data_IF_476199770489
#
_entry.id   IF_476199770489
#
_cell.length_a   1.000
_cell.length_b   1.000
_cell.length_c   1.000
_cell.angle_alpha   90.00
_cell.angle_beta   90.00
_cell.angle_gamma   90.00
#
_symmetry.space_group_name_H-M   'P 1'
#
loop_
_entity.id
_entity.type
_entity.pdbx_description
1 polymer ?
#
# COMPACT_ATOMS: atom_id res chain seq x y z
N UNK A 1 -4.88 3.42 -8.27
CA UNK A 1 -5.60 2.99 -7.62
C UNK A 1 -6.37 1.93 -8.00
N UNK A 2 -7.29 2.12 -9.24
CA UNK A 2 -7.72 0.69 -9.29
C UNK A 2 -6.77 -0.37 -10.10
N UNK A 3 -5.59 -0.09 -10.73
CA UNK A 3 -4.84 -1.79 -10.61
C UNK A 3 -4.37 -2.30 -9.42
N UNK A 4 -3.99 -1.38 -8.05
CA UNK A 4 -3.68 -1.93 -7.37
C UNK A 4 -4.73 -2.56 -6.37
N UNK A 5 -5.72 -1.82 -6.30
CA UNK A 5 -7.18 -2.73 -5.45
C UNK A 5 -7.25 -4.42 -6.55
N UNK A 6 -7.01 -3.96 -7.76
CA UNK A 6 -7.24 -5.45 -8.61
C UNK A 6 -6.53 -6.82 -8.15
N UNK A 7 -5.22 -6.07 -8.03
CA UNK A 7 -3.98 -7.02 -8.34
C UNK A 7 -4.11 -7.20 -6.03
N UNK A 8 -4.80 -7.06 -5.85
CA UNK A 8 -4.69 -7.43 -4.20
C UNK A 8 -5.75 -8.59 -4.10
N UNK A 9 -6.71 -8.17 -4.94
CA UNK A 9 -8.00 -9.41 -5.22
C UNK A 9 -7.42 -10.30 -5.87
N UNK A 10 -6.42 -10.21 -6.90
CA UNK A 10 -5.82 -11.25 -7.91
C UNK A 10 -4.89 -12.10 -7.15
N UNK A 11 -4.15 -11.95 -6.27
CA UNK A 11 -3.30 -12.22 -5.47
C UNK A 11 -3.70 -12.91 -4.54
N UNK A 12 -5.20 -13.14 -3.83
CA UNK A 12 -5.81 -13.35 -2.38
C UNK A 12 -6.40 -14.49 -3.04
N UNK A 13 -5.22 -16.12 -2.05
CA UNK A 13 -5.79 -17.25 -2.27
C UNK A 13 -6.73 -17.60 -2.50
N UNK A 14 -7.84 -16.76 -1.55
CA UNK A 14 -9.56 -17.19 -1.42
C UNK A 14 -10.51 -16.53 -2.43
N UNK A 15 -9.69 -15.80 -3.41
CA UNK A 15 -10.54 -15.44 -4.64
C UNK A 15 -10.40 -15.62 -6.22
N UNK A 16 -11.54 -16.46 -6.50
CA UNK A 16 -11.92 -17.31 -7.57
C UNK A 16 -11.36 -16.15 -8.96
N UNK A 17 -12.11 -15.19 -8.81
CA UNK A 17 -12.23 -14.15 -9.95
C UNK A 17 -12.22 -12.65 -9.40
N UNK A 18 -11.90 -11.73 -10.14
CA UNK A 18 -12.29 -10.45 -10.18
C UNK A 18 -13.13 -9.69 -10.89
N UNK A 19 -14.64 -9.42 -11.32
CA UNK A 19 -15.03 -8.69 -12.08
C UNK A 19 -15.47 -6.96 -11.56
N UNK A 20 -14.85 -6.39 -12.69
CA UNK A 20 -14.63 -4.46 -12.38
C UNK A 20 -15.64 -4.01 -13.15
N UNK A 21 -16.41 -3.24 -12.30
CA UNK A 21 -17.39 -2.61 -13.03
C UNK A 21 -17.21 -0.96 -13.34
N UNK A 22 -17.54 -0.66 -14.52
CA UNK A 22 -17.27 0.46 -15.15
C UNK A 22 -17.88 1.36 -15.21
N UNK A 23 -17.81 3.00 -15.55
CA UNK A 23 -18.50 3.84 -16.03
C UNK A 23 -18.36 4.06 -18.02
N UNK A 24 -19.27 3.77 -18.72
CA UNK A 24 -19.15 3.47 -19.89
C UNK A 24 -18.05 4.46 -20.81
N UNK A 25 -17.64 5.90 -20.12
CA UNK A 25 -17.05 6.61 -20.85
C UNK A 25 -15.44 6.56 -20.23
N UNK A 26 -15.42 5.14 -19.21
CA UNK A 26 -14.20 5.38 -18.61
C UNK A 26 -13.35 4.12 -19.02
N UNK A 27 -13.99 3.89 -20.17
CA UNK A 27 -13.25 2.40 -20.74
C UNK A 27 -12.08 2.46 -21.21
N UNK A 28 -11.67 3.73 -21.64
CA UNK A 28 -10.01 3.58 -22.35
C UNK A 28 -9.13 3.84 -20.88
N UNK A 29 -9.67 4.58 -20.46
CA UNK A 29 -8.69 4.71 -19.03
C UNK A 29 -8.80 3.42 -17.69
N UNK A 30 -10.02 2.49 -18.30
CA UNK A 30 -9.70 0.70 -17.54
C UNK A 30 -8.97 0.08 -18.08
N UNK A 31 -8.66 0.00 -19.81
CA UNK A 31 -7.84 -0.57 -20.43
C UNK A 31 -6.41 -0.30 -20.29
N UNK A 32 -6.10 1.01 -20.02
CA UNK A 32 -4.82 1.17 -19.69
C UNK A 32 -4.09 1.00 -17.88
N UNK A 33 -5.11 1.24 -17.02
CA UNK A 33 -5.26 0.73 -15.93
C UNK A 33 -4.85 -0.91 -15.37
N UNK A 34 -5.38 -1.56 -16.16
CA UNK A 34 -5.60 -3.07 -16.14
C UNK A 34 -4.59 -3.36 -16.73
N UNK A 35 -4.09 -3.01 -18.23
CA UNK A 35 -3.09 -3.70 -18.95
C UNK A 35 -2.16 -5.25 -18.54
N UNK A 36 -2.01 -5.84 -18.67
CA UNK A 36 -1.19 -6.93 -18.27
C UNK A 36 -1.95 -7.67 -17.33
N UNK A 37 -3.24 -7.39 -16.30
CA UNK A 37 -3.49 -8.55 -15.01
C UNK A 37 -4.51 -9.15 -15.87
N UNK A 38 -4.80 -9.66 -16.36
CA UNK A 38 -5.42 -10.78 -17.25
C UNK A 38 -6.80 -10.71 -16.91
N UNK A 39 -7.27 -9.44 -16.58
CA UNK A 39 -8.87 -9.27 -15.97
C UNK A 39 -9.61 -9.94 -17.21
N UNK A 40 -11.19 -10.28 -17.50
CA UNK A 40 -12.08 -10.03 -17.63
C UNK A 40 -12.75 -8.93 -18.67
N UNK A 41 -13.32 -8.88 -19.60
CA UNK A 41 -14.43 -7.82 -19.68
C UNK A 41 -14.37 -6.99 -18.99
N UNK A 42 -15.02 -5.79 -18.58
CA UNK A 42 -15.62 -4.79 -17.49
C UNK A 42 -17.00 -4.94 -17.74
N UNK A 43 -17.86 -5.13 -16.55
CA UNK A 43 -19.27 -5.33 -16.82
C UNK A 43 -19.71 -3.28 -16.72
N UNK A 44 -20.45 -2.81 -17.97
CA UNK A 44 -20.53 -1.53 -17.79
C UNK A 44 -21.79 -1.30 -16.33
N UNK A 45 -21.59 -0.24 -15.63
CA UNK A 45 -22.07 0.21 -15.01
C UNK A 45 -23.79 0.76 -15.21
N UNK A 46 -24.44 1.00 -14.21
CA UNK A 46 -25.70 2.03 -14.12
C UNK A 46 -25.25 3.18 -13.57
N UNK A 47 -26.42 4.24 -13.61
CA UNK A 47 -26.34 5.50 -13.39
C UNK A 47 -26.19 5.94 -11.77
N UNK A 48 -26.37 5.02 -11.02
CA UNK A 48 -25.97 5.03 -9.87
C UNK A 48 -25.11 3.79 -9.42
N UNK A 49 -24.69 3.78 -8.12
CA UNK A 49 -22.96 2.88 -7.39
C UNK A 49 -24.19 1.77 -6.94
N UNK A 50 -25.66 1.84 -6.91
CA UNK A 50 -26.16 0.74 -6.06
C UNK A 50 -27.16 -0.24 -7.51
N UNK A 51 -26.84 0.35 -8.72
CA UNK A 51 -27.10 -0.23 -10.15
C UNK A 51 -26.40 -0.72 -10.61
N UNK A 52 -24.50 -0.14 -10.50
CA UNK A 52 -23.58 -0.55 -11.45
C UNK A 52 -23.36 -1.86 -10.29
N UNK A 53 -23.76 -2.10 -9.07
CA UNK A 53 -23.45 -3.77 -8.10
C UNK A 53 -24.24 -4.72 -8.77
N UNK A 54 -25.64 -4.28 -8.20
CA UNK A 54 -26.71 -5.15 -9.15
C UNK A 54 -26.26 -5.43 -10.64
N UNK A 55 -26.05 -4.86 -11.79
CA UNK A 55 -25.37 -5.00 -12.74
C UNK A 55 -24.50 -5.95 -12.86
N UNK A 56 -23.08 -5.90 -12.02
CA UNK A 56 -22.35 -6.35 -11.29
C UNK A 56 -22.53 -8.05 -11.69
N UNK A 57 -23.30 -7.77 -10.26
CA UNK A 57 -24.12 -9.04 -9.72
C UNK A 57 -24.74 -9.85 -10.83
N UNK A 58 -25.66 -9.49 -11.54
CA UNK A 58 -26.30 -10.09 -12.25
C UNK A 58 -25.17 -10.50 -13.94
N UNK A 59 -24.15 -10.02 -14.01
CA UNK A 59 -23.52 -10.50 -15.39
C UNK A 59 -22.53 -11.64 -14.64
N UNK A 60 -23.06 -12.30 -13.17
CA UNK A 60 -21.91 -13.32 -12.68
C UNK A 60 -23.05 -14.73 -12.62
N UNK A 61 -24.45 -14.09 -12.85
CA UNK A 61 -25.27 -15.37 -12.61
C UNK A 61 -24.93 -16.75 -13.92
N UNK A 62 -23.93 -16.49 -14.95
CA UNK A 62 -24.07 -17.77 -15.49
C UNK A 62 -23.04 -18.70 -14.78
N UNK A 63 -22.21 -18.00 -13.74
CA UNK A 63 -21.23 -19.08 -13.64
C UNK A 63 -21.38 -18.37 -11.21
N UNK A 64 -22.47 -18.34 -11.64
CA UNK A 64 -23.15 -17.71 -10.03
C UNK A 64 -22.01 -18.25 -8.55
N UNK A 65 -21.15 -17.67 -7.97
CA UNK A 65 -20.01 -17.54 -6.75
C UNK A 65 -20.78 -18.36 -5.70
N UNK A 66 -20.57 -18.49 -4.27
CA UNK A 66 -20.90 -18.81 -3.27
C UNK A 66 -21.20 -17.96 -2.39
N UNK A 67 -20.38 -16.86 -2.85
CA UNK A 67 -20.53 -15.17 -1.93
C UNK A 67 -19.60 -14.48 -2.71
N UNK A 68 -19.64 -12.81 -2.45
CA UNK A 68 -19.31 -12.18 -3.68
C UNK A 68 -18.56 -11.30 -2.59
N UNK A 69 -17.84 -10.31 -3.31
CA UNK A 69 -17.27 -9.35 -2.21
C UNK A 69 -17.32 -7.99 -3.12
N UNK A 70 -17.51 -7.41 -2.36
CA UNK A 70 -17.86 -5.49 -3.20
C UNK A 70 -17.26 -5.03 -2.81
N UNK A 71 -16.20 -4.21 -3.77
CA UNK A 71 -14.91 -3.28 -3.05
C UNK A 71 -14.87 -1.92 -3.54
N UNK A 72 -14.41 -1.08 -2.85
CA UNK A 72 -14.22 0.72 -3.90
C UNK A 72 -12.84 0.59 -3.98
N UNK A 73 -12.89 0.65 -5.52
CA UNK A 73 -11.73 1.01 -6.22
C UNK A 73 -10.44 1.75 -5.95
N UNK A 74 -11.32 3.08 -5.32
CA UNK A 74 -10.51 4.14 -4.36
C UNK A 74 -10.32 3.87 -2.60
N UNK A 75 -10.12 2.68 -2.28
CA UNK A 75 -9.26 1.75 -1.24
C UNK A 75 -8.66 0.94 -1.65
N UNK A 76 -7.20 0.99 -2.21
CA UNK A 76 -6.18 0.69 -2.49
C UNK A 76 -5.37 -0.06 -1.73
N UNK A 77 -5.38 -0.07 -0.61
CA UNK A 77 -4.25 -0.18 0.81
C UNK A 77 -5.33 -1.54 1.35
N UNK A 78 -6.74 -2.50 0.52
CA UNK A 78 -7.04 -3.28 1.66
C UNK A 78 -6.01 -4.48 1.99
N UNK A 79 -5.69 -4.98 2.77
CA UNK A 79 -4.53 -5.79 3.74
C UNK A 79 -5.20 -7.30 3.06
N UNK A 80 -4.69 -8.22 3.15
CA UNK A 80 -5.21 -10.05 3.14
C UNK A 80 -6.00 -10.08 4.17
N UNK A 81 -5.38 -9.77 5.20
CA UNK A 81 -5.79 -10.34 6.37
C UNK A 81 -7.78 -9.64 6.53
N UNK A 82 -7.71 -8.54 6.03
CA UNK A 82 -9.40 -8.16 5.93
C UNK A 82 -10.38 -8.63 5.24
N UNK A 83 -9.79 -8.98 3.53
CA UNK A 83 -10.00 -9.79 2.91
C UNK A 83 -10.20 -11.25 3.55
N UNK A 84 -9.84 -12.07 3.90
CA UNK A 84 -9.67 -12.99 4.80
C UNK A 84 -10.63 -13.29 6.19
N UNK A 85 -10.52 -11.88 6.87
CA UNK A 85 -11.85 -11.78 7.99
C UNK A 85 -12.68 -11.85 7.57
N UNK A 86 -13.44 -10.96 6.26
CA UNK A 86 -14.49 -10.71 5.93
C UNK A 86 -15.04 -12.27 5.13
N UNK A 87 -14.13 -13.06 4.73
CA UNK A 87 -14.72 -13.97 4.39
C UNK A 87 -15.01 -15.09 4.77
N UNK A 88 -14.43 -15.39 5.81
CA UNK A 88 -14.52 -16.48 7.37
C UNK A 88 -15.66 -15.92 7.14
N UNK A 89 -16.31 -14.49 7.60
CA UNK A 89 -17.59 -14.43 8.64
C UNK A 89 -18.67 -14.37 7.64
N UNK A 90 -18.43 -14.72 6.16
CA UNK A 90 -19.93 -14.49 5.55
C UNK A 90 -20.23 -16.49 5.75
N UNK A 91 -21.57 -16.48 6.05
CA UNK A 91 -22.42 -17.28 6.05
C UNK A 91 -23.82 -17.26 5.00
N UNK A 92 -24.53 -18.29 4.89
CA UNK A 92 -25.54 -18.68 3.98
C UNK A 92 -26.55 -17.50 4.49
N UNK A 93 -26.73 -17.11 5.96
CA UNK A 93 -27.66 -16.10 6.20
C UNK A 93 -27.17 -15.02 6.99
N UNK A 94 -25.49 -14.74 6.64
CA UNK A 94 -24.53 -13.47 6.98
C UNK A 94 -23.96 -13.04 6.06
N UNK A 95 -24.11 -11.71 5.96
CA UNK A 95 -22.85 -10.96 5.56
C UNK A 95 -21.79 -10.26 6.20
N UNK A 96 -20.62 -9.59 5.97
CA UNK A 96 -19.94 -9.25 7.28
C UNK A 96 -18.75 -7.96 5.80
N UNK A 97 -18.81 -7.10 6.73
CA UNK A 97 -18.13 -5.98 5.87
C UNK A 97 -16.84 -5.69 7.01
N UNK A 98 -15.54 -5.29 6.57
CA UNK A 98 -14.79 -4.37 7.84
C UNK A 98 -15.32 -3.14 8.35
N UNK A 99 -14.70 -2.48 9.65
CA UNK A 99 -15.58 -1.48 10.44
C UNK A 99 -14.91 -1.43 11.73
N UNK A 100 -14.26 0.03 11.31
CA UNK A 100 -13.58 0.80 12.93
C UNK A 100 -14.58 1.57 13.78
N UNK A 101 -14.30 1.37 14.88
CA UNK A 101 -15.07 1.53 16.22
C UNK A 101 -14.65 3.42 15.74
N UNK A 102 -15.70 4.15 16.42
CA UNK A 102 -15.42 5.93 16.15
C UNK A 102 -14.49 6.26 17.08
N UNK A 103 -13.86 6.91 17.12
CA UNK A 103 -12.91 7.46 18.22
C UNK A 103 -13.39 9.04 18.58
N UNK A 104 -13.39 9.74 17.71
CA UNK A 104 -13.86 10.92 18.01
C UNK A 104 -15.45 11.55 17.94
N UNK A 105 -15.07 12.60 18.86
CA UNK A 105 -16.19 13.12 19.38
C UNK A 105 -17.07 13.84 18.11
N UNK A 106 -18.29 13.34 17.61
CA UNK A 106 -19.04 13.62 16.71
C UNK A 106 -19.86 14.56 16.94
N UNK A 107 -20.18 15.34 15.84
CA UNK A 107 -21.01 16.54 16.29
C UNK A 107 -22.25 16.55 14.94
N UNK A 108 -23.30 16.81 15.09
CA UNK A 108 -24.31 16.97 14.55
C UNK A 108 -24.15 18.97 14.09
N UNK A 109 -24.13 18.74 12.42
CA UNK A 109 -24.40 20.46 12.44
C UNK A 109 -25.27 21.15 10.91
N UNK A 110 -26.08 22.06 11.75
CA UNK A 110 -27.33 22.53 11.08
C UNK A 110 -26.53 23.83 9.78
N UNK A 111 -26.36 24.17 8.69
CA UNK A 111 -26.17 25.31 8.11
C UNK A 111 -27.13 26.45 8.38
N UNK A 112 -26.54 27.84 8.22
CA UNK A 112 -27.05 28.79 9.28
C UNK A 112 -26.55 30.11 8.15
N UNK A 113 -27.28 30.52 7.97
CA UNK A 113 -26.08 31.77 7.27
C UNK A 113 -25.04 31.68 6.56
N UNK A 114 -24.51 31.06 5.90
CA UNK A 114 -23.08 30.86 5.52
C UNK A 114 -22.10 30.23 6.46
N UNK A 115 -22.49 29.91 7.52
CA UNK A 115 -21.73 28.95 8.87
C UNK A 115 -22.56 27.35 8.88
N UNK A 116 -21.75 26.77 9.44
CA UNK A 116 -22.25 25.45 10.28
C UNK A 116 -22.29 25.38 11.97
N UNK A 117 -23.34 25.88 12.49
CA UNK A 117 -23.71 25.92 13.82
C UNK A 117 -23.90 24.43 14.43
N UNK A 118 -23.09 23.64 15.64
CA UNK A 118 -23.40 22.80 16.07
C UNK A 118 -24.58 22.11 17.00
N UNK A 119 -25.87 21.22 16.55
CA UNK A 119 -26.99 21.48 16.97
C UNK A 119 -26.90 20.63 17.86
N UNK A 120 -26.58 19.20 18.36
CA UNK A 120 -25.95 18.35 18.90
C UNK A 120 -24.58 17.45 19.03
N UNK A 121 -24.53 17.24 20.21
CA UNK A 121 -23.36 16.05 19.80
C UNK A 121 -23.60 14.66 20.19
N UNK A 122 -23.50 13.71 19.35
CA UNK A 122 -23.93 12.56 19.06
C UNK A 122 -22.65 11.48 19.84
N UNK A 123 -23.40 11.07 20.80
CA UNK A 123 -22.99 9.47 21.54
C UNK A 123 -21.89 8.90 20.12
N UNK A 124 -21.02 8.46 20.42
CA UNK A 124 -20.17 7.25 19.43
C UNK A 124 -20.20 6.24 19.84
N UNK A 125 -20.77 5.60 21.56
CA UNK A 125 -20.91 4.06 21.78
C UNK A 125 -21.88 3.48 20.72
N UNK A 126 -21.03 2.46 20.37
CA UNK A 126 -21.30 1.86 18.92
C UNK A 126 -21.68 2.17 17.39
N UNK A 127 -21.01 3.53 17.19
CA UNK A 127 -20.85 4.14 16.44
C UNK A 127 -19.77 3.06 15.16
N UNK A 128 -19.76 2.84 14.05
CA UNK A 128 -18.85 2.40 13.53
C UNK A 128 -18.33 3.57 12.04
N UNK A 129 -17.32 2.75 11.65
CA UNK A 129 -17.27 3.64 10.41
C UNK A 129 -16.78 1.93 9.54
N UNK A 130 -17.97 2.20 8.57
CA UNK A 130 -17.93 0.77 7.69
C UNK A 130 -16.91 1.60 6.64
N UNK A 131 -16.15 -0.24 6.40
CA UNK A 131 -15.23 -0.21 4.93
C UNK A 131 -15.96 -1.13 3.92
N UNK A 132 -14.89 -1.10 3.15
CA UNK A 132 -14.96 -2.69 1.94
C UNK A 132 -13.62 -3.21 1.89
N UNK A 133 -13.56 -4.57 1.51
CA UNK A 133 -14.56 -4.94 0.74
C UNK A 133 -15.70 -5.61 1.69
N UNK A 134 -17.32 -5.32 1.03
CA UNK A 134 -18.59 -5.78 2.01
C UNK A 134 -19.10 -6.91 1.20
N UNK A 135 -18.76 -8.35 1.96
CA UNK A 135 -19.30 -9.37 1.62
C UNK A 135 -20.25 -10.28 1.80
N UNK A 136 -21.22 -10.97 0.83
CA UNK A 136 -22.09 -11.53 1.06
C UNK A 136 -22.74 -12.89 0.60
N UNK A 137 -23.18 -13.69 0.98
CA UNK A 137 -23.72 -14.71 -0.03
C UNK A 137 -24.56 -14.92 -1.23
N UNK A 138 -24.04 -15.05 -2.37
CA UNK A 138 -24.18 -14.16 -3.64
C UNK A 138 -25.74 -14.38 -4.08
N UNK A 139 -26.62 -15.32 -3.59
CA UNK A 139 -28.20 -15.71 -4.65
C UNK A 139 -28.48 -14.65 -3.46
N UNK A 140 -28.52 -14.89 -2.03
CA UNK A 140 -28.99 -14.04 -1.30
C UNK A 140 -29.27 -12.66 -1.39
N UNK A 141 -28.32 -11.91 -1.56
CA UNK A 141 -27.18 -10.55 -2.04
C UNK A 141 -28.17 -9.93 -3.61
N UNK A 142 -28.09 -11.01 -4.38
CA UNK A 142 -28.43 -10.60 -6.13
C UNK A 142 -29.90 -10.43 -5.67
N UNK A 143 -30.69 -11.23 -4.92
CA UNK A 143 -32.17 -10.98 -4.35
C UNK A 143 -32.50 -9.72 -4.19
N UNK A 144 -31.78 -9.33 -2.43
CA UNK A 144 -31.86 -8.19 -2.37
C UNK A 144 -31.81 -6.68 -3.00
N UNK A 145 -31.00 -6.93 -3.85
CA UNK A 145 -30.43 -6.06 -4.73
C UNK A 145 -31.54 -5.41 -5.89
N UNK A 146 -32.15 -6.88 -6.17
CA UNK A 146 -33.35 -6.58 -7.45
C UNK A 146 -34.71 -6.06 -6.73
N UNK A 147 -34.60 -6.54 -5.16
CA UNK A 147 -35.92 -6.18 -4.32
C UNK A 147 -35.86 -4.40 -4.11
N UNK A 148 -34.55 -4.19 -3.93
CA UNK A 148 -34.09 -2.60 -3.77
C UNK A 148 -34.36 -1.61 -4.87
N UNK A 149 -34.13 -2.36 -6.25
CA UNK A 149 -34.10 -1.78 -7.80
C UNK A 149 -35.46 -0.08 -7.50
N UNK A 150 -34.79 0.84 -7.50
CA UNK A 150 -35.41 2.34 -7.76
C UNK A 150 -35.23 2.84 -6.05
N UNK A 151 -34.66 1.91 -4.81
CA UNK A 151 -34.75 2.75 -3.56
C UNK A 151 -32.75 3.26 -3.14
N UNK A 152 -33.22 3.98 -2.83
CA UNK A 152 -31.96 4.63 -2.75
C UNK A 152 -31.16 4.45 -1.04
N UNK A 153 -30.06 3.77 -1.30
CA UNK A 153 -29.16 3.21 -0.13
C UNK A 153 -27.98 3.07 -0.18
N UNK A 154 -26.83 3.56 0.44
CA UNK A 154 -26.19 4.56 1.15
C UNK A 154 -24.97 3.31 0.55
N UNK A 155 -25.04 1.73 0.97
CA UNK A 155 -23.90 1.01 0.61
C UNK A 155 -24.79 -0.40 1.04
N UNK A 156 -23.55 -1.24 0.72
CA UNK A 156 -24.04 -2.71 0.46
C UNK A 156 -24.81 -3.39 1.35
N UNK A 157 -23.85 -2.90 2.74
CA UNK A 157 -24.72 -3.12 4.21
C UNK A 157 -26.05 -3.02 4.52
N UNK A 158 -26.62 -1.34 3.76
CA UNK A 158 -28.22 -0.99 3.60
C UNK A 158 -28.98 -2.14 2.68
N UNK A 159 -28.47 -2.23 1.80
CA UNK A 159 -28.97 -3.46 0.71
C UNK A 159 -29.69 -4.57 1.60
N UNK A 160 -28.11 -5.25 1.89
CA UNK A 160 -28.34 -6.50 2.76
C UNK A 160 -29.22 -6.44 3.85
N UNK A 161 -29.17 -5.16 4.74
CA UNK A 161 -30.37 -4.93 6.18
C UNK A 161 -31.47 -4.60 5.48
N UNK A 162 -32.03 -4.14 4.63
CA UNK A 162 -33.31 -3.40 3.82
C UNK A 162 -33.93 -5.37 3.79
N UNK A 163 -33.49 -6.18 2.72
CA UNK A 163 -33.89 -7.24 2.90
C UNK A 163 -33.83 -8.57 3.78
N UNK A 164 -33.29 -7.45 5.09
CA UNK A 164 -33.41 -8.70 6.38
C UNK A 164 -32.48 -9.73 6.56
N UNK A 165 -31.33 -9.36 5.54
CA UNK A 165 -29.94 -10.42 5.87
C UNK A 165 -29.17 -9.86 7.03
N UNK A 166 -28.53 -10.80 7.82
CA UNK A 166 -27.97 -10.02 8.60
C UNK A 166 -26.43 -9.77 8.44
N UNK A 167 -25.35 -8.91 9.08
CA UNK A 167 -24.55 -8.50 8.89
C UNK A 167 -23.33 -8.22 9.46
N UNK A 168 -22.24 -9.09 9.69
CA UNK A 168 -21.71 -8.82 10.47
C UNK A 168 -20.41 -8.11 10.80
N UNK A 169 -20.02 -7.16 11.59
CA UNK A 169 -18.53 -6.82 11.77
C UNK A 169 -17.61 -7.25 12.11
N UNK A 170 -16.32 -7.08 11.04
CA UNK A 170 -15.42 -7.90 11.61
C UNK A 170 -14.47 -6.89 11.61
N UNK A 171 -13.27 -6.54 12.31
CA UNK A 171 -12.17 -5.45 12.41
C UNK A 171 -11.47 -5.16 11.02
N UNK A 172 -11.65 -3.46 10.71
CA UNK A 172 -11.11 -2.91 9.48
C UNK A 172 -9.64 -2.23 10.18
N UNK A 173 -9.64 -1.59 9.22
CA UNK A 173 -7.80 -0.93 9.36
C UNK A 173 -7.92 0.16 9.14
N UNK A 174 -7.02 1.34 9.49
CA UNK A 174 -7.04 2.66 9.09
C UNK A 174 -6.18 2.77 7.79
N UNK A 175 -5.16 1.68 7.55
CA UNK A 175 -4.40 2.15 6.13
C UNK A 175 -5.60 1.81 5.17
N UNK A 176 -6.84 0.84 5.24
CA UNK A 176 -8.24 0.84 4.38
C UNK A 176 -8.82 1.99 4.30
N UNK A 177 -8.16 3.20 4.05
CA UNK A 177 -9.00 4.16 4.02
C UNK A 177 -9.29 4.47 2.28
N UNK A 178 -10.55 5.79 2.46
CA UNK A 178 -11.18 5.87 1.26
C UNK A 178 -10.69 6.67 0.44
N UNK A 179 -9.69 7.00 -0.29
CA UNK A 179 -9.81 8.04 -1.12
C UNK A 179 -10.60 9.08 -1.94
N UNK A 180 -10.90 9.79 -1.43
CA UNK A 180 -11.83 11.22 -1.78
C UNK A 180 -11.69 12.61 -1.97
N UNK A 181 -10.48 12.94 -2.12
CA UNK A 181 -9.87 14.14 -2.44
C UNK A 181 -8.44 14.57 -2.61
N UNK A 182 -7.81 15.89 -2.74
CA UNK A 182 -6.52 15.54 -2.81
C UNK A 182 -5.25 15.51 -1.89
N UNK A 183 -5.84 15.91 -0.72
CA UNK A 183 -5.27 15.51 0.90
C UNK A 183 -5.50 13.79 0.36
N UNK A 184 -6.55 13.03 0.15
CA UNK A 184 -6.20 11.85 0.60
C UNK A 184 -5.26 10.49 -1.00
N UNK A 185 -5.22 11.38 -1.65
CA UNK A 185 -4.33 11.05 -2.45
C UNK A 185 -2.87 11.57 -1.92
N UNK A 186 -2.88 12.67 -2.22
CA UNK A 186 -1.40 12.80 -1.20
C UNK A 186 -1.09 11.89 -0.32
N UNK A 187 -1.95 11.26 0.53
CA UNK A 187 -1.55 10.06 1.75
C UNK A 187 -1.45 9.10 1.11
N UNK A 188 -2.16 8.36 0.05
CA UNK A 188 -2.03 7.23 -0.47
C UNK A 188 -0.77 7.25 -1.04
N UNK A 189 -0.22 8.57 -1.90
CA UNK A 189 1.32 8.35 -2.75
C UNK A 189 2.27 8.12 -1.91
N UNK A 190 2.19 8.71 -0.67
CA UNK A 190 3.34 8.70 0.50
C UNK A 190 3.18 6.98 0.85
N UNK A 191 1.99 6.76 1.66
CA UNK A 191 1.89 5.00 1.55
C UNK A 191 2.51 4.61 0.52
N UNK A 192 2.01 4.25 -0.53
CA UNK A 192 2.56 3.81 -1.89
C UNK A 192 4.03 3.63 -2.28
N UNK A 193 4.79 5.08 -2.04
CA UNK A 193 6.17 5.25 -1.75
C UNK A 193 6.98 4.62 -0.56
N UNK A 194 6.25 4.09 0.41
CA UNK A 194 6.78 3.64 1.67
C UNK A 194 7.76 4.84 2.04
N UNK A 195 7.25 6.10 1.82
CA UNK A 195 7.49 7.14 3.14
C UNK A 195 6.29 7.18 3.96
N UNK A 196 5.14 6.80 3.81
CA UNK A 196 4.33 6.95 4.90
C UNK A 196 4.85 5.25 5.89
N UNK A 197 5.05 4.46 5.93
CA UNK A 197 6.77 3.83 6.89
C UNK A 197 7.26 4.89 7.38
N UNK A 198 7.21 4.74 8.90
CA UNK A 198 7.83 5.16 9.51
C UNK A 198 9.15 4.99 9.49
N UNK A 199 10.16 5.05 8.78
CA UNK A 199 11.41 3.98 8.29
C UNK A 199 12.08 4.90 9.30
N UNK A 200 12.46 3.98 10.66
CA UNK A 200 13.74 4.16 11.32
C UNK A 200 14.17 5.53 10.91
N UNK A 201 14.42 6.30 10.76
CA UNK A 201 16.00 7.03 10.27
C UNK A 201 17.01 6.68 11.23
N UNK A 202 18.20 5.90 10.57
CA UNK A 202 19.32 5.73 11.56
C UNK A 202 20.55 6.94 10.55
N UNK A 203 21.47 6.91 11.62
CA UNK A 203 22.65 7.94 11.40
C UNK A 203 23.75 7.03 11.59
N UNK A 204 24.64 6.74 10.44
CA UNK A 204 25.92 6.74 10.52
C UNK A 204 27.05 7.56 10.53
N UNK A 205 28.32 7.46 11.12
CA UNK A 205 29.56 7.90 11.54
C UNK A 205 30.56 7.27 10.85
N UNK A 206 31.30 7.69 9.82
CA UNK A 206 32.49 6.93 9.46
C UNK A 206 33.78 7.96 9.23
N UNK A 207 34.88 7.86 9.83
CA UNK A 207 35.93 7.80 9.97
C UNK A 207 37.20 7.68 9.24
N UNK A 208 38.04 8.04 8.18
CA UNK A 208 39.30 7.31 7.55
C UNK A 208 40.51 8.50 7.63
N UNK A 209 41.37 8.04 7.83
CA UNK A 209 42.51 8.85 7.05
C UNK A 209 43.51 7.92 7.15
N UNK A 210 44.24 8.34 5.70
CA UNK A 210 45.58 7.61 5.44
C UNK A 210 46.80 8.64 5.25
N UNK A 211 48.02 8.30 5.29
CA UNK A 211 49.18 8.87 5.14
C UNK A 211 49.41 9.76 3.54
N UNK A 212 50.06 10.60 3.05
CA UNK A 212 50.45 10.80 1.88
C UNK A 212 51.43 10.13 1.60
N UNK A 213 51.34 9.33 0.64
CA UNK A 213 52.62 8.50 0.26
C UNK A 213 53.32 8.55 -1.47
N UNK A 214 54.20 8.70 -1.58
CA UNK A 214 54.59 8.99 -3.49
C UNK A 214 54.36 7.72 -4.09
N UNK A 215 54.43 8.09 -5.76
CA UNK A 215 54.50 6.95 -6.65
C UNK A 215 53.36 6.37 -6.50
N UNK A 216 51.71 7.22 -6.22
CA UNK A 216 50.75 6.45 -6.19
C UNK A 216 49.71 7.63 -6.06
N UNK A 217 48.28 7.24 -7.24
CA UNK A 217 47.65 8.35 -7.54
C UNK A 217 46.61 9.00 -6.47
N UNK A 218 46.56 10.25 -6.26
CA UNK A 218 45.30 10.10 -5.15
C UNK A 218 44.18 10.28 -5.29
N UNK A 219 43.60 9.17 -5.27
CA UNK A 219 41.89 9.13 -5.08
C UNK A 219 41.01 9.25 -4.05
N UNK A 220 40.16 10.40 -4.74
CA UNK A 220 39.00 10.59 -3.30
C UNK A 220 37.60 11.00 -3.93
N UNK A 221 36.48 10.05 -3.60
CA UNK A 221 35.37 10.11 -3.87
C UNK A 221 35.19 9.38 -5.34
N UNK A 222 35.96 8.43 -5.68
CA UNK A 222 36.25 7.81 -7.07
C UNK A 222 36.65 8.69 -8.35
N UNK A 223 37.22 9.55 -7.51
CA UNK A 223 37.90 10.48 -8.87
C UNK A 223 39.42 10.37 -8.39
N UNK A 224 40.31 10.54 -9.52
CA UNK A 224 41.56 10.64 -9.46
C UNK A 224 41.78 12.38 -9.37
N UNK A 225 42.35 12.57 -8.41
CA UNK A 225 43.23 14.59 -8.38
C UNK A 225 44.23 14.90 -8.58
N UNK A 226 44.87 15.58 -9.87
CA UNK A 226 45.96 15.56 -10.59
C UNK A 226 47.28 15.95 -8.63
N UNK A 227 47.83 15.71 -7.97
CA UNK A 227 48.74 15.75 -7.01
C UNK A 227 49.80 14.98 -6.69
N UNK A 228 50.99 15.02 -6.40
CA UNK A 228 52.45 14.45 -6.61
C UNK A 228 52.48 13.34 -5.37
N UNK A 229 51.59 13.00 -5.02
CA UNK A 229 51.52 11.96 -3.74
C UNK A 229 50.07 11.99 -3.71
N UNK A 230 49.89 10.11 -3.66
CA UNK A 230 48.65 9.41 -3.77
C UNK A 230 48.19 9.40 -2.40
N UNK A 231 47.87 8.55 -1.50
CA UNK A 231 47.28 8.08 -0.13
C UNK A 231 48.07 6.88 -0.06
N UNK A 232 48.58 6.21 1.05
CA UNK A 232 49.40 5.16 1.85
C UNK A 232 47.99 3.89 1.98
N UNK A 233 48.14 3.06 1.65
CA UNK A 233 46.40 1.77 2.13
C UNK A 233 46.78 1.01 0.90
N UNK A 234 45.78 -0.57 1.45
CA UNK A 234 45.76 -1.52 1.07
C UNK A 234 44.67 -1.68 -0.47
N UNK A 235 43.84 -0.79 -0.60
CA UNK A 235 43.32 -0.12 -1.93
C UNK A 235 43.91 0.68 -2.74
N UNK A 236 42.93 1.47 -3.86
CA UNK A 236 43.27 2.70 -3.85
C UNK A 236 43.18 3.63 -3.22
N UNK A 237 42.85 3.36 -1.77
CA UNK A 237 43.04 4.30 -0.31
C UNK A 237 42.30 5.35 -0.90
N UNK A 238 41.32 5.47 -1.08
CA UNK A 238 39.98 6.44 -1.24
C UNK A 238 39.46 6.70 0.13
N UNK A 239 39.92 7.46 1.08
CA UNK A 239 39.27 8.02 2.06
C UNK A 239 38.10 7.85 2.52
N UNK A 240 37.92 8.86 1.64
CA UNK A 240 36.41 9.18 1.01
C UNK A 240 35.15 8.25 1.05
N UNK A 241 35.38 7.53 -0.19
CA UNK A 241 34.80 6.42 0.28
C UNK A 241 34.55 5.37 1.56
N UNK A 242 35.72 4.97 1.87
CA UNK A 242 35.83 4.12 2.92
C UNK A 242 35.31 4.73 4.36
N UNK A 243 35.46 6.17 4.46
CA UNK A 243 34.49 7.16 5.54
C UNK A 243 33.09 6.72 5.31
N UNK A 244 32.32 6.89 4.19
CA UNK A 244 31.17 6.69 3.62
C UNK A 244 30.47 5.09 3.84
N UNK A 245 31.15 4.22 3.43
CA UNK A 245 30.82 3.10 3.48
C UNK A 245 31.08 2.72 4.91
N UNK A 246 32.21 3.34 6.06
CA UNK A 246 31.75 2.97 7.58
C UNK A 246 30.46 3.68 8.21
N UNK A 247 29.88 4.82 7.16
CA UNK A 247 28.87 5.39 7.88
C UNK A 247 27.71 4.69 7.68
N UNK A 248 27.84 3.90 6.51
CA UNK A 248 26.57 2.74 6.26
C UNK A 248 26.27 1.76 6.37
N UNK A 249 27.61 1.14 6.88
CA UNK A 249 27.74 -0.02 7.71
C UNK A 249 27.38 -0.05 9.28
N UNK A 250 27.76 1.28 9.77
CA UNK A 250 27.27 1.48 11.06
C UNK A 250 25.91 1.96 11.30
N UNK A 251 25.30 2.62 10.57
CA UNK A 251 23.85 2.99 10.52
C UNK A 251 23.22 1.98 10.33
N UNK A 252 23.25 0.59 9.75
CA UNK A 252 22.46 -0.64 10.03
C UNK A 252 23.16 -1.49 11.11
N UNK A 253 24.23 -1.18 11.66
CA UNK A 253 24.77 -1.84 12.92
C UNK A 253 25.58 -3.08 12.39
N UNK A 254 26.09 -3.15 10.76
CA UNK A 254 26.61 -4.16 10.57
C UNK A 254 28.04 -4.05 10.49
N UNK A 255 29.07 -3.18 11.17
CA UNK A 255 30.58 -3.24 11.29
C UNK A 255 30.81 -1.93 10.82
N UNK A 256 32.51 -2.33 9.93
CA UNK A 256 33.01 -1.35 9.72
C UNK A 256 33.45 -2.23 8.18
N UNK A 257 34.74 -1.56 7.34
CA UNK A 257 34.89 -1.43 6.14
C UNK A 257 35.91 -2.91 6.39
N UNK A 258 36.58 -3.30 7.28
CA UNK A 258 37.42 -4.12 7.45
C UNK A 258 36.64 -4.99 8.11
N UNK A 259 35.50 -5.24 8.44
CA UNK A 259 35.18 -6.49 8.88
C UNK A 259 34.57 -7.03 7.58
N UNK A 260 34.15 -6.24 6.65
CA UNK A 260 33.52 -6.68 5.05
C UNK A 260 35.11 -7.16 4.01
N UNK A 261 35.87 -6.23 4.27
CA UNK A 261 37.31 -6.50 3.59
C UNK A 261 38.10 -6.85 4.06
N UNK A 262 38.72 -7.40 4.97
CA UNK A 262 39.53 -7.76 5.66
C UNK A 262 41.30 -7.43 4.61
N UNK A 263 41.96 -6.06 5.19
CA UNK A 263 43.28 -6.21 4.85
C UNK A 263 44.17 -6.79 3.82
N UNK A 264 43.53 -8.39 5.25
CA UNK A 264 44.57 -9.06 5.17
C UNK A 264 44.41 -10.45 3.61
N UNK A 265 43.55 -9.89 2.99
CA UNK A 265 43.50 -10.82 1.75
C UNK A 265 43.77 -9.95 0.54
N UNK A 266 44.33 -10.82 -0.21
CA UNK A 266 45.01 -10.56 -1.40
C UNK A 266 44.03 -9.87 -2.40
N UNK A 267 42.75 -10.18 -2.39
CA UNK A 267 41.77 -9.73 -3.50
C UNK A 267 41.49 -8.21 -3.72
N UNK A 268 41.55 -7.73 -2.02
CA UNK A 268 41.19 -6.49 -1.86
C UNK A 268 42.54 -5.39 -2.33
N UNK A 269 43.78 -6.10 -2.70
CA UNK A 269 44.91 -5.27 -2.96
C UNK A 269 44.59 -4.68 -3.99
N UNK A 270 44.75 -3.11 -3.90
CA UNK A 270 44.75 -1.99 -5.00
C UNK A 270 43.51 -2.38 -5.57
N UNK A 271 42.40 -3.04 -5.35
CA UNK A 271 40.94 -2.69 -5.15
C UNK A 271 40.60 -1.04 -5.11
N UNK A 272 39.25 -1.04 -6.48
CA UNK A 272 38.97 0.84 -6.39
C UNK A 272 37.62 0.49 -5.36
N UNK A 273 37.88 1.65 -4.57
CA UNK A 273 37.24 1.66 -3.39
C UNK A 273 35.16 1.61 -3.86
N UNK A 274 34.89 1.88 -5.36
CA UNK A 274 33.70 1.89 -5.16
C UNK A 274 33.08 0.60 -5.34
N UNK A 275 33.96 -0.19 -5.17
CA UNK A 275 33.51 -1.81 -4.95
C UNK A 275 33.29 -2.20 -3.60
N UNK A 276 33.53 -1.51 -2.27
CA UNK A 276 33.07 -1.44 -1.52
C UNK A 276 32.01 -0.74 -0.72
N UNK A 277 31.86 0.59 -1.54
CA UNK A 277 30.55 1.49 -1.61
C UNK A 277 29.43 0.74 -1.90
N UNK A 278 29.10 -0.33 -3.41
CA UNK A 278 28.45 -1.00 -3.56
C UNK A 278 27.82 -1.66 -2.80
N UNK A 279 29.23 -2.41 -2.39
CA UNK A 279 28.58 -3.66 -1.34
C UNK A 279 28.00 -3.11 0.02
N UNK A 280 28.35 -2.32 0.01
CA UNK A 280 27.08 -1.34 2.01
C UNK A 280 26.50 -0.91 1.10
N UNK A 281 25.93 -0.48 -0.06
CA UNK A 281 24.97 -0.04 -0.96
C UNK A 281 23.91 -0.87 -0.38
N UNK A 282 24.21 -2.66 -0.91
CA UNK A 282 23.78 -3.56 -1.29
C UNK A 282 23.20 -4.09 -0.12
N UNK A 283 23.96 -3.89 1.52
CA UNK A 283 24.06 -4.07 2.74
C UNK A 283 22.88 -3.59 3.69
N UNK A 284 22.57 -2.55 3.25
CA UNK A 284 21.38 -1.43 3.85
C UNK A 284 20.45 -1.46 2.79
N UNK A 285 20.35 -1.75 1.47
CA UNK A 285 19.01 -2.00 0.99
C UNK A 285 18.71 -3.42 1.81
N UNK A 286 19.55 -4.78 1.94
CA UNK A 286 18.77 -5.68 2.57
C UNK A 286 18.56 -5.73 4.00
N UNK A 287 19.22 -4.59 4.74
CA UNK A 287 18.32 -4.35 6.02
C UNK A 287 17.15 -3.64 5.93
N UNK A 288 16.62 -3.06 5.04
CA UNK A 288 15.48 -2.41 4.86
C UNK A 288 15.83 -0.79 4.48
N UNK A 289 17.03 -0.12 4.45
CA UNK A 289 16.96 0.86 4.00
C UNK A 289 16.87 1.00 2.52
N UNK A 290 16.82 2.96 2.08
CA UNK A 290 16.91 3.45 0.99
C UNK A 290 17.51 4.65 0.74
#
# INVERSE_FOLDING_TARGET
LLRTSAQTFLKHPKIDAVSVVIHPDDRALYEVAVEGLGLAEPVLGGAERQDSVRIGLEAMTTNAPRAVLIHDAVRPFVSDAVISSVIAAITPETGAIPALAVTDTLKRGQQNGGSVHITETVPRDALWRAQTPQGFPYGAFLAAHRAAAGSVLTDDAAVAEASGLAVAMVAGEESNFKITGPEDLARAEAEASGAGARGISRTGFGFDVHRFAPDRPLMLGGIEIPFDQGLDGHSDADVALHAVVDALLGAIGAGDIGVYFPPSEAQWKDAASHIFLKAAGDAVAVAGGI
#
